data_IF_546291108717
#
_entry.id   IF_546291108717
#
_cell.length_a   1.000
_cell.length_b   1.000
_cell.length_c   1.000
_cell.angle_alpha   90.00
_cell.angle_beta   90.00
_cell.angle_gamma   90.00
#
_symmetry.space_group_name_H-M   'P 1'
#
loop_
_entity.id
_entity.type
_entity.pdbx_description
1 polymer ?
#
# COMPACT_ATOMS: atom_id res chain seq x y z
N UNK A 1 41.31 29.45 -26.15
CA UNK A 1 40.85 28.36 -25.46
C UNK A 1 40.17 28.34 -24.27
N UNK A 2 38.81 28.71 -24.38
CA UNK A 2 38.13 28.75 -22.97
C UNK A 2 37.68 28.05 -22.50
N UNK A 3 37.69 26.61 -21.49
CA UNK A 3 37.50 25.46 -21.26
C UNK A 3 36.23 26.00 -20.53
N UNK A 4 34.81 25.84 -20.78
CA UNK A 4 33.43 25.21 -19.84
C UNK A 4 34.03 24.65 -18.95
N UNK A 5 34.31 24.94 -17.71
CA UNK A 5 33.81 23.40 -17.06
C UNK A 5 32.56 23.43 -16.59
N UNK A 6 31.98 22.28 -16.98
CA UNK A 6 30.42 22.16 -16.11
C UNK A 6 30.20 21.17 -15.34
N UNK A 7 30.30 22.21 -14.18
CA UNK A 7 29.95 21.31 -12.80
C UNK A 7 28.50 20.63 -12.80
N UNK A 8 28.50 19.28 -13.20
CA UNK A 8 27.17 18.81 -13.05
C UNK A 8 26.59 18.46 -11.57
N UNK A 9 26.32 19.35 -10.89
CA UNK A 9 25.25 18.83 -9.88
C UNK A 9 24.55 18.06 -9.76
N UNK A 10 24.88 16.63 -9.10
CA UNK A 10 24.62 15.18 -9.11
C UNK A 10 23.30 15.60 -8.17
N UNK A 11 22.55 16.69 -8.25
CA UNK A 11 21.45 16.17 -6.79
C UNK A 11 21.30 14.85 -6.23
N UNK A 12 21.95 14.27 -5.45
CA UNK A 12 21.64 13.24 -4.49
C UNK A 12 20.11 13.19 -4.45
N UNK A 13 19.56 12.36 -5.44
CA UNK A 13 18.08 11.78 -4.90
C UNK A 13 17.92 11.62 -3.73
N UNK A 14 17.44 11.80 -2.51
CA UNK A 14 17.02 11.70 -0.95
C UNK A 14 17.15 10.03 -1.18
N UNK A 15 17.47 8.88 -0.82
CA UNK A 15 17.25 8.03 -0.81
C UNK A 15 15.84 7.93 0.73
N UNK A 16 14.95 7.63 0.34
CA UNK A 16 13.56 7.15 1.29
C UNK A 16 13.54 5.73 1.41
N UNK A 17 13.11 5.60 2.85
CA UNK A 17 12.71 4.05 3.14
C UNK A 17 13.81 3.90 4.47
N UNK A 18 13.36 2.68 4.96
CA UNK A 18 14.08 2.18 5.77
C UNK A 18 15.79 1.71 5.30
N UNK A 19 16.41 2.40 6.15
CA UNK A 19 17.70 2.65 5.47
C UNK A 19 18.69 1.66 4.98
N UNK A 20 18.05 0.10 5.30
CA UNK A 20 18.51 -1.08 4.65
C UNK A 20 18.03 -1.13 3.61
N UNK A 21 16.89 -0.58 2.85
CA UNK A 21 16.18 -0.73 1.64
C UNK A 21 15.70 0.63 1.06
N UNK A 22 16.31 1.31 0.52
CA UNK A 22 16.18 2.79 0.04
C UNK A 22 14.86 2.31 -1.22
N UNK A 23 13.91 3.06 -0.94
CA UNK A 23 13.46 3.68 -2.45
C UNK A 23 14.28 4.10 -3.65
N UNK A 24 13.91 3.23 -4.85
CA UNK A 24 14.59 3.83 -5.86
C UNK A 24 13.35 4.29 -7.32
N UNK A 25 13.62 5.55 -7.06
CA UNK A 25 11.80 5.88 -7.92
C UNK A 25 11.99 6.23 -9.19
N UNK A 26 13.35 5.36 -9.95
CA UNK A 26 13.27 4.81 -11.10
C UNK A 26 13.03 4.07 -11.59
N UNK A 27 13.42 2.79 -10.58
CA UNK A 27 12.48 1.31 -10.84
C UNK A 27 11.26 0.80 -9.93
N UNK A 28 10.46 2.10 -9.50
CA UNK A 28 9.25 2.12 -8.78
C UNK A 28 9.42 1.09 -7.49
N UNK A 29 10.79 0.49 -7.11
CA UNK A 29 11.31 -0.49 -6.36
C UNK A 29 11.43 0.15 -4.95
N UNK A 30 11.54 -0.39 -3.77
CA UNK A 30 12.93 -0.88 -3.15
C UNK A 30 14.55 -1.38 -3.61
N UNK A 31 15.03 -1.13 -3.21
CA UNK A 31 16.21 -2.17 -3.30
C UNK A 31 16.43 -3.42 -2.69
N UNK A 32 17.40 -3.88 -3.58
CA UNK A 32 17.33 -5.20 -2.82
C UNK A 32 16.66 -6.08 -3.60
N UNK A 33 17.02 -7.92 -3.51
CA UNK A 33 15.70 -8.93 -3.76
C UNK A 33 14.59 -8.80 -3.10
N UNK A 34 13.85 -9.45 -3.55
CA UNK A 34 12.08 -9.59 -2.98
C UNK A 34 12.58 -9.92 -1.28
N UNK A 35 13.03 -11.23 -0.99
CA UNK A 35 13.65 -11.16 0.13
C UNK A 35 14.11 -10.59 1.40
N UNK A 36 14.90 -9.20 0.73
CA UNK A 36 15.51 -8.31 1.38
C UNK A 36 14.81 -6.90 1.45
N UNK A 37 13.69 -6.75 0.68
CA UNK A 37 13.04 -6.08 0.70
C UNK A 37 12.03 -6.55 1.77
N UNK A 38 11.29 -7.39 1.49
CA UNK A 38 10.56 -8.19 2.99
C UNK A 38 11.31 -8.05 4.44
N UNK A 39 12.78 -8.19 4.22
CA UNK A 39 12.88 -8.48 5.91
C UNK A 39 13.20 -6.81 6.38
N UNK A 40 12.95 -5.43 5.38
CA UNK A 40 13.17 -4.37 5.92
C UNK A 40 12.17 -3.90 6.26
N UNK A 41 11.53 -4.33 5.27
CA UNK A 41 9.58 -4.03 5.48
C UNK A 41 8.62 -4.42 6.88
N UNK A 42 8.94 -5.68 7.02
CA UNK A 42 8.01 -6.22 7.75
C UNK A 42 8.91 -5.91 9.14
N UNK A 43 9.63 -5.20 9.04
CA UNK A 43 10.43 -4.68 10.93
C UNK A 43 9.93 -3.71 11.11
N UNK A 44 9.10 -3.90 12.44
CA UNK A 44 8.53 -2.55 13.05
C UNK A 44 9.09 -1.72 12.93
N UNK A 45 9.02 -0.52 13.43
CA UNK A 45 9.72 0.80 13.88
C UNK A 45 10.46 0.51 14.98
N UNK A 46 11.69 1.34 15.68
CA UNK A 46 12.32 1.14 16.41
C UNK A 46 13.12 -0.31 16.88
N UNK A 47 12.46 -1.40 16.28
CA UNK A 47 13.22 -2.56 16.03
C UNK A 47 14.41 -2.46 15.49
N UNK A 48 15.81 -2.72 16.39
CA UNK A 48 16.94 -2.69 15.24
C UNK A 48 16.93 -3.95 14.32
N UNK A 49 17.29 -3.35 13.16
CA UNK A 49 17.55 -3.83 11.45
C UNK A 49 18.12 -5.24 11.89
N UNK A 50 18.99 -5.26 13.21
CA UNK A 50 19.83 -6.41 13.20
C UNK A 50 19.06 -7.85 13.41
N UNK A 51 19.26 -8.95 12.04
CA UNK A 51 18.97 -10.34 12.43
C UNK A 51 17.88 -10.67 12.83
N UNK A 52 16.65 -10.19 12.22
CA UNK A 52 15.27 -11.08 11.93
C UNK A 52 15.16 -11.45 10.93
N UNK A 53 15.51 -12.67 10.38
CA UNK A 53 15.45 -13.66 9.21
C UNK A 53 13.71 -13.38 9.14
N UNK A 54 13.21 -13.50 8.01
CA UNK A 54 12.18 -13.82 7.71
C UNK A 54 11.60 -15.54 7.74
N UNK A 55 10.32 -15.21 8.23
CA UNK A 55 9.92 -17.07 8.06
C UNK A 55 9.88 -17.76 7.57
N UNK A 56 11.04 -18.97 7.40
CA UNK A 56 11.06 -19.81 6.11
C UNK A 56 10.34 -19.92 5.09
N UNK A 57 8.72 -19.56 4.91
CA UNK A 57 7.78 -19.58 4.52
C UNK A 57 7.81 -18.33 3.56
N UNK A 58 7.88 -16.86 3.83
CA UNK A 58 8.64 -16.22 3.17
C UNK A 58 10.05 -16.56 2.36
N UNK A 59 10.82 -16.68 3.44
CA UNK A 59 12.02 -16.91 2.67
C UNK A 59 12.16 -17.40 1.02
N UNK A 60 11.29 -18.89 1.03
CA UNK A 60 11.21 -19.25 -0.29
C UNK A 60 10.02 -18.83 -1.17
N UNK A 61 9.38 -18.12 -0.90
CA UNK A 61 8.07 -17.38 -1.32
C UNK A 61 8.79 -16.28 -2.11
N UNK A 62 8.80 -14.99 -1.51
CA UNK A 62 9.00 -13.73 -1.55
C UNK A 62 9.87 -13.43 -3.44
N UNK A 63 8.75 -12.87 -4.07
CA UNK A 63 9.37 -12.86 -5.71
C UNK A 63 9.40 -14.21 -6.01
N UNK A 64 9.13 -15.53 -6.23
CA UNK A 64 9.29 -16.46 -6.96
C UNK A 64 8.05 -16.43 -7.80
N UNK A 65 7.77 -16.99 -8.66
CA UNK A 65 6.55 -17.27 -9.77
C UNK A 65 5.47 -17.86 -8.71
N UNK A 66 4.57 -17.29 -8.83
CA UNK A 66 2.76 -18.28 -7.88
C UNK A 66 2.74 -19.37 -8.81
N UNK A 67 3.28 -20.32 -8.81
CA UNK A 67 3.02 -21.66 -8.84
C UNK A 67 1.55 -22.32 -9.44
N UNK A 68 0.05 -21.53 -8.23
CA UNK A 68 -0.84 -22.74 -8.72
C UNK A 68 -1.46 -21.37 -9.63
N UNK A 69 -2.48 -22.53 -10.79
CA UNK A 69 -3.10 -21.76 -11.63
C UNK A 69 -4.39 -21.19 -11.29
N UNK A 70 -4.78 -19.66 -11.56
CA UNK A 70 -6.31 -19.52 -11.37
C UNK A 70 -7.20 -19.93 -11.04
N UNK A 71 -7.67 -21.34 -11.71
CA UNK A 71 -8.73 -22.15 -11.57
C UNK A 71 -8.32 -23.28 -10.25
N UNK A 72 -7.02 -23.82 -10.33
CA UNK A 72 -7.25 -24.37 -9.15
C UNK A 72 -7.46 -23.53 -7.28
N UNK A 73 -7.09 -22.16 -7.78
CA UNK A 73 -7.25 -21.52 -6.41
C UNK A 73 -8.69 -21.18 -6.35
N UNK A 74 -8.79 -20.57 -7.50
CA UNK A 74 -10.95 -20.82 -7.39
C UNK A 74 -11.58 -22.24 -7.00
N UNK A 75 -10.99 -23.15 -7.66
CA UNK A 75 -11.24 -24.27 -7.12
C UNK A 75 -11.14 -24.30 -5.09
N UNK A 76 -10.18 -24.14 -4.87
CA UNK A 76 -9.71 -24.10 -3.59
C UNK A 76 -10.72 -23.28 -2.64
N UNK A 77 -10.65 -21.79 -3.28
CA UNK A 77 -11.69 -20.92 -2.49
C UNK A 77 -12.78 -21.07 -2.23
N UNK A 78 -13.63 -21.93 -3.62
CA UNK A 78 -15.05 -22.25 -3.49
C UNK A 78 -15.38 -23.14 -2.44
N UNK A 79 -14.26 -24.09 -2.07
CA UNK A 79 -14.02 -25.16 -0.98
C UNK A 79 -14.30 -24.33 0.08
N UNK A 80 -13.85 -23.27 0.55
CA UNK A 80 -13.59 -22.62 1.68
C UNK A 80 -14.62 -21.86 1.97
N UNK A 81 -15.53 -21.57 1.07
CA UNK A 81 -16.35 -20.49 0.72
C UNK A 81 -15.95 -19.12 0.48
N UNK A 82 -15.09 -18.83 -0.20
CA UNK A 82 -14.20 -17.76 -0.41
C UNK A 82 -15.12 -16.79 -1.51
N UNK A 83 -15.61 -15.89 -1.36
CA UNK A 83 -16.01 -15.23 -2.93
C UNK A 83 -14.54 -13.74 -3.23
N UNK A 84 -15.42 -13.74 -4.15
CA UNK A 84 -14.46 -12.82 -4.99
C UNK A 84 -14.43 -11.35 -4.12
N UNK A 85 -15.38 -11.21 -3.91
CA UNK A 85 -15.43 -9.55 -2.83
C UNK A 85 -15.00 -9.89 -1.30
N UNK A 86 -14.64 -10.75 -1.28
CA UNK A 86 -13.53 -11.10 0.05
C UNK A 86 -12.20 -11.06 -0.13
N UNK A 87 -11.54 -11.25 -1.49
CA UNK A 87 -10.10 -11.32 -1.50
C UNK A 87 -9.74 -10.15 -2.40
N UNK A 88 -10.00 -9.10 -2.81
CA UNK A 88 -10.09 -8.04 -3.40
C UNK A 88 -10.58 -8.01 -4.85
N UNK A 89 -11.23 -8.86 -4.89
CA UNK A 89 -12.05 -9.37 -6.59
C UNK A 89 -11.65 -10.50 -7.55
N UNK A 90 -11.93 -11.08 -8.39
CA UNK A 90 -12.07 -12.17 -9.47
C UNK A 90 -10.79 -12.20 -9.43
N UNK A 91 -10.65 -13.73 -9.48
CA UNK A 91 -9.03 -13.92 -9.34
C UNK A 91 -9.03 -13.95 -11.25
N UNK A 92 -9.73 -14.11 -11.77
CA UNK A 92 -9.02 -13.74 -13.39
C UNK A 92 -8.63 -12.31 -13.63
N UNK A 93 -9.19 -11.41 -13.58
CA UNK A 93 -8.44 -10.06 -13.02
C UNK A 93 -7.17 -9.93 -12.90
N UNK A 94 -6.16 -9.34 -13.34
CA UNK A 94 -4.66 -8.67 -13.14
C UNK A 94 -4.99 -8.13 -11.72
N UNK A 95 -3.69 -8.23 -11.05
CA UNK A 95 -3.83 -6.74 -10.06
C UNK A 95 -3.68 -5.46 -10.92
N UNK A 96 -3.62 -4.29 -9.94
CA UNK A 96 -3.32 -3.11 -10.95
C UNK A 96 -1.60 -2.96 -11.44
N UNK A 97 -1.85 -1.73 -12.00
CA UNK A 97 -0.37 -1.54 -13.17
C UNK A 97 0.15 -0.03 -12.37
N UNK A 98 1.76 -0.24 -12.67
CA UNK A 98 2.52 0.99 -12.28
C UNK A 98 2.96 1.36 -13.42
N UNK A 99 3.15 1.97 -14.45
CA UNK A 99 4.12 2.04 -16.00
C UNK A 99 4.33 0.66 -16.69
N UNK A 100 3.17 0.15 -16.72
CA UNK A 100 2.86 -1.51 -17.24
C UNK A 100 3.19 -2.55 -16.43
N UNK A 101 3.64 -2.28 -15.11
CA UNK A 101 4.18 -3.76 -14.65
C UNK A 101 3.32 -3.63 -13.06
N UNK A 102 3.02 -5.23 -12.85
CA UNK A 102 2.06 -5.52 -11.52
C UNK A 102 2.66 -4.89 -10.38
N UNK A 103 1.24 -4.78 -9.64
CA UNK A 103 1.77 -4.37 -8.29
C UNK A 103 2.52 -5.32 -7.52
N UNK A 104 3.53 -4.55 -6.60
CA UNK A 104 4.84 -6.01 -6.34
C UNK A 104 4.65 -5.61 -4.79
N UNK A 105 4.21 -4.89 -4.13
CA UNK A 105 3.68 -4.76 -2.46
C UNK A 105 2.45 -5.16 -2.06
N UNK A 106 1.94 -5.61 -1.16
CA UNK A 106 0.84 -6.07 -0.19
C UNK A 106 1.23 -5.02 1.10
N UNK A 107 0.42 -4.22 1.51
CA UNK A 107 0.91 -3.39 2.14
C UNK A 107 -0.40 -3.84 3.41
N UNK A 108 0.27 -3.95 4.70
CA UNK A 108 -0.84 -3.77 5.78
C UNK A 108 -0.78 -2.74 6.47
N UNK A 109 -2.20 -2.64 6.65
CA UNK A 109 -2.16 -1.52 7.37
C UNK A 109 -3.36 -1.39 8.65
N UNK A 110 -2.94 -1.10 9.58
CA UNK A 110 -3.70 -1.00 10.59
C UNK A 110 -4.59 -0.28 11.17
N UNK A 111 -5.52 0.22 12.81
CA UNK A 111 -5.96 1.38 13.14
C UNK A 111 -5.12 1.46 14.78
N UNK A 112 -5.28 2.45 15.05
CA UNK A 112 -4.94 2.65 16.64
C UNK A 112 -6.12 2.60 17.20
N UNK A 113 -6.06 1.79 18.28
CA UNK A 113 -6.60 1.23 19.51
C UNK A 113 -7.38 2.73 20.62
N UNK A 114 -6.96 3.51 20.42
CA UNK A 114 -7.70 4.88 20.85
C UNK A 114 -7.43 5.62 20.29
N UNK A 115 -8.55 6.64 19.80
CA UNK A 115 -8.71 7.86 19.68
C UNK A 115 -9.75 8.50 18.33
N UNK A 116 -9.93 8.27 17.30
CA UNK A 116 -10.54 8.38 16.13
C UNK A 116 -11.60 7.27 16.25
N UNK A 117 -12.85 7.46 16.82
CA UNK A 117 -13.99 6.80 16.78
C UNK A 117 -14.81 7.12 15.28
N UNK A 118 -13.94 7.54 14.16
CA UNK A 118 -14.44 6.95 12.90
C UNK A 118 -15.21 6.08 12.87
N UNK A 119 -16.45 5.68 13.00
CA UNK A 119 -16.85 4.44 13.40
C UNK A 119 -16.64 3.73 12.22
N UNK A 120 -16.77 2.39 12.82
CA UNK A 120 -16.09 1.55 12.03
C UNK A 120 -17.70 0.63 11.02
N UNK A 121 -18.75 1.21 11.52
CA UNK A 121 -20.24 1.56 10.81
C UNK A 121 -20.00 2.11 9.21
N UNK A 122 -19.09 3.60 9.53
CA UNK A 122 -18.73 4.29 7.95
C UNK A 122 -18.32 3.07 6.98
N UNK A 123 -17.59 1.96 7.57
CA UNK A 123 -16.82 1.21 5.98
C UNK A 123 -17.52 0.48 4.87
N UNK A 124 -18.98 -0.05 5.89
CA UNK A 124 -19.79 -0.86 4.77
C UNK A 124 -20.83 0.00 4.09
N UNK A 125 -20.64 1.59 3.99
CA UNK A 125 -20.65 3.22 3.32
C UNK A 125 -20.27 3.75 2.78
N UNK A 126 -18.43 3.59 3.30
CA UNK A 126 -17.30 4.36 2.39
C UNK A 126 -17.72 4.12 0.97
N UNK A 127 -18.37 5.14 -0.21
CA UNK A 127 -18.51 4.65 -1.28
C UNK A 127 -16.99 5.14 -1.79
N UNK A 128 -16.90 4.11 -2.93
CA UNK A 128 -15.73 4.54 -3.68
C UNK A 128 -14.45 5.59 -3.14
N UNK A 129 -13.58 5.10 -2.85
CA UNK A 129 -12.51 6.62 -3.20
C UNK A 129 -11.91 7.33 -3.88
N UNK A 130 -12.83 7.27 -5.03
CA UNK A 130 -13.13 8.19 -6.17
C UNK A 130 -13.57 9.35 -5.97
N UNK A 131 -14.08 10.16 -5.20
CA UNK A 131 -14.70 11.00 -5.19
C UNK A 131 -13.69 12.39 -4.86
N UNK A 132 -12.59 11.97 -5.71
CA UNK A 132 -11.89 13.38 -6.45
C UNK A 132 -12.78 13.77 -7.32
N UNK A 133 -13.30 14.68 -7.10
CA UNK A 133 -14.46 15.34 -8.02
C UNK A 133 -13.54 16.83 -8.38
N UNK A 134 -12.64 16.92 -8.88
CA UNK A 134 -12.08 18.30 -8.98
C UNK A 134 -13.14 19.53 -8.74
N UNK A 135 -12.78 20.37 -8.05
CA UNK A 135 -13.65 21.38 -7.71
C UNK A 135 -13.78 22.14 -8.66
N UNK A 136 -15.24 22.87 -9.15
CA UNK A 136 -15.13 23.68 -10.45
C UNK A 136 -14.53 24.25 -10.39
N UNK A 137 -13.48 24.37 -10.85
CA UNK A 137 -12.48 25.53 -11.39
C UNK A 137 -13.57 26.93 -11.89
N UNK A 138 -13.96 27.88 -10.95
CA UNK A 138 -14.73 28.58 -11.61
C UNK A 138 -13.94 29.34 -12.73
N UNK A 139 -14.34 29.51 -13.80
CA UNK A 139 -13.66 30.64 -14.65
C UNK A 139 -13.15 31.88 -14.20
N UNK A 140 -12.37 32.49 -14.18
CA UNK A 140 -12.29 34.08 -13.53
C UNK A 140 -13.14 34.99 -14.25
N UNK A 141 -13.70 35.73 -13.50
CA UNK A 141 -15.13 36.55 -13.77
C UNK A 141 -14.41 37.19 -14.50
N UNK A 142 -14.99 37.59 -15.63
CA UNK A 142 -14.53 38.78 -16.57
C UNK A 142 -15.32 39.70 -16.14
N UNK A 143 -14.28 41.03 -16.33
CA UNK A 143 -14.93 42.43 -16.14
C UNK A 143 -14.63 42.85 -14.66
N UNK A 144 -13.74 43.80 -14.46
CA UNK A 144 -13.68 45.04 -15.73
C UNK A 144 -12.06 45.73 -15.86
N UNK A 145 -11.49 46.10 -16.86
CA UNK A 145 -10.63 46.78 -17.01
C UNK A 145 -10.20 48.23 -16.49
N UNK A 146 -9.71 48.44 -15.63
CA UNK A 146 -9.68 49.76 -14.76
C UNK A 146 -7.82 49.78 -15.31
N UNK A 147 -7.64 50.91 -16.12
CA UNK A 147 -5.98 51.38 -16.33
C UNK A 147 -5.15 51.74 -15.39
N UNK A 148 -4.58 51.42 -14.80
CA UNK A 148 -3.72 51.90 -13.57
C UNK A 148 -2.22 51.30 -14.17
N UNK A 149 -1.06 52.40 -14.41
CA UNK A 149 0.02 52.71 -14.56
C UNK A 149 0.91 51.52 -13.70
N UNK A 150 1.48 50.54 -14.52
CA UNK A 150 2.54 49.86 -13.80
C UNK A 150 3.85 50.47 -13.57
N UNK A 151 4.24 50.38 -12.36
CA UNK A 151 5.87 50.76 -12.42
C UNK A 151 6.52 49.32 -11.90
N UNK A 152 8.02 49.41 -12.60
CA UNK A 152 8.83 48.38 -12.86
C UNK A 152 9.49 48.10 -11.29
N UNK A 153 9.30 46.95 -10.13
CA UNK A 153 10.10 46.73 -9.22
C UNK A 153 9.51 46.08 -7.88
N UNK A 154 8.33 45.59 -8.19
CA UNK A 154 7.60 44.59 -7.36
C UNK A 154 7.80 43.19 -7.44
N UNK A 155 8.61 43.08 -6.65
CA UNK A 155 8.36 40.94 -6.77
C UNK A 155 7.52 40.68 -5.92
N UNK A 156 6.32 40.27 -6.62
CA UNK A 156 5.03 39.61 -5.93
C UNK A 156 5.58 39.05 -4.98
N UNK A 157 4.60 38.09 -3.67
CA UNK A 157 4.81 37.47 -2.84
C UNK A 157 3.84 36.86 -3.57
N UNK A 158 4.87 34.78 -3.60
CA UNK A 158 3.93 33.83 -4.05
C UNK A 158 3.32 33.43 -2.88
N UNK A 159 1.93 32.93 -3.40
CA UNK A 159 0.43 32.92 -2.74
C UNK A 159 0.93 31.75 -1.70
N UNK A 160 1.10 31.71 -0.28
CA UNK A 160 0.88 30.99 0.38
C UNK A 160 -0.29 30.33 0.42
N UNK A 161 -0.98 29.23 -0.14
CA UNK A 161 -2.21 28.23 0.00
C UNK A 161 -1.82 27.87 1.08
N UNK A 162 -2.45 28.75 2.21
CA UNK A 162 -2.56 28.14 3.72
C UNK A 162 -4.13 28.21 3.21
N UNK A 163 -4.28 26.45 3.17
CA UNK A 163 -5.53 25.35 3.24
C UNK A 163 -5.16 24.04 3.19
N UNK A 164 -5.52 23.74 4.09
CA UNK A 164 -5.04 21.95 3.98
C UNK A 164 -6.10 21.84 3.76
N UNK A 165 -5.81 21.02 1.66
CA UNK A 165 -7.33 20.30 1.76
C UNK A 165 -7.30 18.81 2.30
N UNK A 166 -8.12 18.62 2.62
CA UNK A 166 -8.35 17.36 3.39
C UNK A 166 -7.96 16.22 2.12
N UNK A 167 -6.86 15.34 2.95
CA UNK A 167 -6.39 14.36 2.05
C UNK A 167 -7.73 13.36 1.87
N UNK A 168 -7.84 13.02 0.42
CA UNK A 168 -8.98 11.85 0.56
C UNK A 168 -8.64 10.84 1.98
N UNK A 169 -9.52 10.03 2.91
CA UNK A 169 -9.52 9.05 4.00
C UNK A 169 -8.37 8.04 2.83
N UNK A 170 -7.38 7.30 4.04
CA UNK A 170 -6.79 6.51 3.11
C UNK A 170 -7.59 5.23 2.32
N UNK A 171 -6.99 4.50 0.95
CA UNK A 171 -7.99 3.98 0.44
C UNK A 171 -7.27 2.76 0.39
N UNK A 172 -7.87 1.42 1.33
CA UNK A 172 -7.98 0.47 0.73
C UNK A 172 -8.68 -0.81 0.18
N UNK A 173 -7.57 -1.44 -0.27
CA UNK A 173 -8.52 -2.20 -1.29
C UNK A 173 -9.40 -3.20 -0.85
N UNK A 174 -9.14 -3.82 0.63
CA UNK A 174 -9.71 -5.37 1.24
C UNK A 174 -9.74 -4.72 3.07
N UNK A 175 -10.36 -5.19 3.63
CA UNK A 175 -10.28 -5.33 4.59
C UNK A 175 -10.98 -6.07 5.64
N UNK A 176 -10.20 -6.42 6.66
CA UNK A 176 -10.81 -7.79 7.65
C UNK A 176 -10.85 -7.66 8.83
N UNK A 177 -12.17 -8.17 9.32
CA UNK A 177 -12.34 -8.02 10.66
C UNK A 177 -12.04 -9.27 11.66
N UNK A 178 -12.23 -8.50 12.85
CA UNK A 178 -11.58 -9.79 13.90
C UNK A 178 -12.14 -11.15 13.65
N UNK A 179 -13.31 -11.31 13.25
CA UNK A 179 -14.02 -12.55 13.40
C UNK A 179 -13.35 -13.21 11.67
N UNK A 180 -12.54 -13.13 11.10
CA UNK A 180 -11.87 -13.32 9.61
C UNK A 180 -12.69 -12.93 8.65
N UNK A 181 -14.18 -12.06 8.89
CA UNK A 181 -14.89 -11.93 7.78
C UNK A 181 -14.16 -10.65 6.99
N UNK A 182 -13.92 -10.82 5.35
CA UNK A 182 -13.50 -9.31 4.61
C UNK A 182 -14.36 -8.99 3.75
N UNK A 183 -13.91 -7.78 3.29
CA UNK A 183 -14.95 -7.20 2.19
C UNK A 183 -13.97 -6.28 1.46
N UNK A 184 -14.05 -6.21 0.29
CA UNK A 184 -13.51 -6.11 -0.98
C UNK A 184 -14.19 -4.20 -1.30
N UNK A 185 -13.48 -3.10 -0.84
CA UNK A 185 -13.96 -1.71 -0.63
C UNK A 185 -13.67 -1.38 -2.02
N UNK A 186 -12.32 -1.72 -2.81
CA UNK A 186 -11.92 -1.33 -4.39
C UNK A 186 -10.91 -2.89 -4.66
N UNK A 187 -11.30 -3.19 -5.98
CA UNK A 187 -10.91 -4.18 -6.64
C UNK A 187 -9.27 -4.39 -6.48
N UNK A 188 -8.41 -5.27 -6.38
CA UNK A 188 -7.11 -5.14 -6.56
C UNK A 188 -6.66 -4.71 -8.12
N UNK A 189 -7.64 -4.83 -8.92
CA UNK A 189 -7.23 -4.34 -10.74
C UNK A 189 -7.36 -2.46 -10.46
N UNK A 190 -8.05 -1.60 -9.33
CA UNK A 190 -7.77 -0.49 -9.62
C UNK A 190 -7.01 0.08 -9.16
N UNK A 191 -5.78 1.33 -9.73
CA UNK A 191 -4.38 1.64 -9.01
C UNK A 191 -5.00 2.38 -7.84
N UNK A 192 -4.43 2.39 -6.73
CA UNK A 192 -4.82 3.35 -5.10
C UNK A 192 -3.31 3.73 -4.97
N UNK A 193 -3.35 4.77 -4.21
CA UNK A 193 -2.08 5.31 -3.17
C UNK A 193 -2.66 5.37 -1.72
N UNK A 194 -2.28 5.22 -1.06
CA UNK A 194 -2.72 4.74 1.01
C UNK A 194 -1.88 5.33 1.60
N UNK A 195 -0.10 5.46 1.39
CA UNK A 195 0.62 5.55 2.52
C UNK A 195 0.73 7.41 2.06
N UNK A 196 1.48 8.37 3.34
CA UNK A 196 1.67 9.01 3.53
C UNK A 196 3.06 9.21 1.88
N UNK A 197 4.33 8.42 2.31
CA UNK A 197 5.16 8.07 1.10
C UNK A 197 4.74 7.61 -0.02
N UNK A 198 3.69 6.97 -0.40
CA UNK A 198 3.25 6.90 -2.00
C UNK A 198 2.62 8.49 -2.66
N UNK A 199 1.92 9.31 -1.53
CA UNK A 199 1.42 10.49 -2.07
C UNK A 199 2.47 11.65 -1.79
N UNK A 200 3.66 11.73 -1.43
CA UNK A 200 4.54 12.73 -1.46
C UNK A 200 6.36 12.25 -1.44
N UNK A 201 6.29 10.97 -1.93
CA UNK A 201 7.83 10.56 -2.04
C UNK A 201 7.77 9.15 -3.29
N UNK A 202 6.79 8.63 -3.51
CA UNK A 202 7.06 7.47 -4.63
C UNK A 202 6.61 8.55 -5.15
N UNK A 203 5.33 8.94 -5.58
CA UNK A 203 5.02 9.94 -6.02
C UNK A 203 3.95 9.59 -7.08
N UNK A 204 3.13 10.19 -8.09
CA UNK A 204 1.90 9.31 -9.08
C UNK A 204 2.43 8.74 -9.78
N UNK A 205 3.63 8.41 -10.08
CA UNK A 205 4.21 6.87 -10.98
C UNK A 205 4.34 5.98 -10.56
N UNK A 206 4.30 6.16 -9.09
CA UNK A 206 4.13 4.47 -8.28
C UNK A 206 2.67 4.08 -7.73
N UNK A 207 1.84 5.12 -8.49
CA UNK A 207 0.44 4.69 -8.54
C UNK A 207 0.07 2.95 -8.90
N UNK A 208 -0.40 2.75 -8.13
CA UNK A 208 -0.62 0.89 -8.51
C UNK A 208 0.30 -0.12 -7.77
N UNK A 209 1.33 0.43 -7.72
CA UNK A 209 2.33 -0.42 -7.50
C UNK A 209 2.31 -1.19 -5.82
N UNK A 210 1.37 -0.56 -5.14
CA UNK A 210 1.37 -1.02 -3.78
C UNK A 210 -0.82 -1.74 -4.10
N UNK A 211 -0.82 -2.69 -3.07
CA UNK A 211 -1.96 -3.10 -2.79
C UNK A 211 -2.46 -3.08 -1.42
N UNK A 212 -3.02 -2.26 -0.76
CA UNK A 212 -3.47 -2.20 0.78
C UNK A 212 -4.64 -2.97 1.38
N UNK A 213 -3.90 -3.06 2.20
CA UNK A 213 -5.06 -4.13 2.85
C UNK A 213 -5.18 -3.57 4.11
N UNK A 214 -6.32 -3.17 4.94
CA UNK A 214 -6.64 -2.77 6.01
C UNK A 214 -7.17 -4.06 7.44
N UNK A 215 -6.44 -4.48 8.40
CA UNK A 215 -6.72 -5.15 9.48
C UNK A 215 -7.36 -4.51 10.56
N UNK A 216 -8.37 -4.83 10.58
CA UNK A 216 -9.00 -4.06 12.17
C UNK A 216 -9.30 -4.77 13.28
N UNK A 217 -8.87 -4.08 14.14
CA UNK A 217 -8.83 -4.38 15.75
C UNK A 217 -9.67 -5.36 16.48
N UNK A 218 -9.08 -6.35 17.18
CA UNK A 218 -9.91 -6.86 18.05
C UNK A 218 -10.80 -5.53 19.53
N UNK A 219 -11.83 -5.37 19.52
CA UNK A 219 -11.93 -5.04 20.69
C UNK A 219 -11.74 -5.53 22.33
N UNK A 220 -10.74 -4.59 23.22
CA UNK A 220 -10.25 -5.48 24.05
C UNK A 220 -9.16 -6.33 24.07
N UNK A 221 -9.14 -6.89 22.86
CA UNK A 221 -7.70 -8.11 23.18
C UNK A 221 -6.43 -7.58 22.27
N UNK A 222 -5.29 -8.31 22.79
CA UNK A 222 -4.04 -7.75 22.10
C UNK A 222 -4.24 -8.77 20.97
N UNK A 223 -4.01 -7.85 19.70
CA UNK A 223 -3.60 -8.72 18.63
C UNK A 223 -4.39 -8.87 17.55
N UNK A 224 -3.80 -9.37 16.49
CA UNK A 224 -4.63 -10.26 15.14
C UNK A 224 -4.85 -11.07 15.36
N UNK A 225 -5.93 -11.93 15.39
CA UNK A 225 -6.55 -13.24 15.56
C UNK A 225 -6.40 -14.20 14.46
N UNK A 226 -6.26 -15.23 14.83
CA UNK A 226 -5.78 -16.17 13.84
C UNK A 226 -7.04 -16.45 12.62
N UNK A 227 -8.43 -16.01 13.24
CA UNK A 227 -9.16 -16.29 11.80
C UNK A 227 -9.05 -14.88 10.86
N UNK A 228 -7.98 -13.85 11.26
CA UNK A 228 -7.64 -12.77 10.22
C UNK A 228 -6.23 -13.47 9.85
N UNK A 229 -5.75 -13.90 10.11
CA UNK A 229 -4.17 -14.32 9.62
C UNK A 229 -4.52 -15.36 8.65
N UNK A 230 -5.38 -16.41 9.10
CA UNK A 230 -5.94 -17.28 8.10
C UNK A 230 -7.08 -16.91 6.98
N UNK A 231 -7.55 -15.54 6.87
CA UNK A 231 -8.26 -14.37 5.79
C UNK A 231 -7.40 -14.11 5.06
N UNK A 232 -6.09 -13.53 5.64
CA UNK A 232 -5.33 -12.23 5.17
C UNK A 232 -4.43 -13.21 4.14
N UNK A 233 -4.32 -14.92 4.47
CA UNK A 233 -3.54 -15.49 3.98
C UNK A 233 -3.94 -16.01 2.56
N UNK A 234 -5.60 -16.00 2.44
CA UNK A 234 -6.47 -16.00 1.46
C UNK A 234 -6.17 -14.64 0.29
N UNK A 235 -6.01 -13.94 0.79
CA UNK A 235 -6.37 -12.51 0.33
C UNK A 235 -4.87 -12.32 -0.29
N UNK A 236 -3.58 -12.92 0.44
CA UNK A 236 -2.26 -12.63 -0.32
C UNK A 236 -2.22 -13.17 -1.17
N UNK A 237 -2.89 -14.59 -1.20
CA UNK A 237 -2.51 -15.37 -1.99
C UNK A 237 -3.62 -14.96 -3.83
N UNK A 238 -4.64 -14.71 -3.14
CA UNK A 238 -5.23 -14.28 -4.80
C UNK A 238 -4.42 -13.32 -5.07
N UNK A 239 -4.15 -12.28 -4.60
CA UNK A 239 -3.04 -11.00 -4.98
C UNK A 239 -1.54 -11.51 -5.85
N UNK A 240 -0.89 -12.11 -5.24
CA UNK A 240 -0.08 -12.71 -5.40
C UNK A 240 -0.07 -13.34 -7.09
N UNK A 241 -1.35 -14.58 -7.19
CA UNK A 241 -1.57 -15.53 -8.57
C UNK A 241 -1.78 -14.52 -9.28
N UNK A 242 -2.79 -13.40 -8.92
CA UNK A 242 -3.24 -11.84 -9.77
C UNK A 242 -1.83 -11.13 -10.56
N UNK A 243 -1.10 -11.13 -9.71
CA UNK A 243 0.57 -10.46 -10.16
C UNK A 243 1.43 -11.67 -10.71
N UNK A 244 1.02 -12.67 -10.86
CA UNK A 244 1.94 -13.75 -11.18
C UNK A 244 3.04 -14.15 -10.35
N UNK A 245 3.15 -13.43 -9.56
CA UNK A 245 4.71 -13.69 -8.45
C UNK A 245 3.83 -12.85 -7.01
N UNK A 246 4.77 -14.06 -5.97
CA UNK A 246 4.47 -13.97 -4.36
C UNK A 246 4.97 -12.21 -4.34
N UNK A 247 3.91 -11.69 -3.54
CA UNK A 247 4.42 -9.88 -3.74
C UNK A 247 5.18 -9.91 -2.70
N UNK A 248 6.08 -8.40 -2.16
CA UNK A 248 6.86 -8.23 -1.51
C UNK A 248 5.64 -7.52 -0.21
N UNK A 249 5.26 -8.51 1.15
CA UNK A 249 4.38 -7.65 1.77
C UNK A 249 5.44 -6.52 2.83
N UNK A 250 4.51 -5.52 3.10
CA UNK A 250 5.19 -4.45 3.34
C UNK A 250 3.95 -4.10 4.71
N UNK A 251 4.90 -3.78 6.30
CA UNK A 251 3.82 -2.18 6.79
C UNK A 251 3.58 -1.30 6.34
N UNK A 252 2.06 -0.33 6.29
CA UNK A 252 1.75 1.08 6.09
C UNK A 252 3.23 1.99 7.15
N UNK A 253 2.88 1.56 8.52
CA UNK A 253 4.02 2.18 9.42
C UNK A 253 5.61 2.53 9.08
N UNK A 254 5.99 1.15 8.29
CA UNK A 254 7.47 1.53 8.18
C UNK A 254 7.41 1.79 6.71
N UNK A 255 6.57 2.29 5.61
CA UNK A 255 6.45 3.00 4.53
C UNK A 255 6.82 4.49 4.92
N UNK A 256 5.85 4.31 5.98
CA UNK A 256 5.26 6.41 5.93
C UNK A 256 6.22 6.74 7.63
N UNK A 257 7.22 5.99 8.01
CA UNK A 257 7.97 6.34 8.98
C UNK A 257 9.05 7.21 8.67
N UNK A 258 8.91 8.11 9.48
CA UNK A 258 9.98 9.32 9.41
C UNK A 258 8.72 10.55 8.51
N UNK A 259 7.15 10.49 7.75
CA UNK A 259 6.56 11.19 7.10
C UNK A 259 5.33 11.15 8.35
N UNK A 260 4.82 9.87 8.66
CA UNK A 260 3.47 10.51 9.06
C UNK A 260 3.55 9.15 10.48
N UNK A 261 3.65 9.86 11.92
CA UNK A 261 3.36 9.04 12.92
C UNK A 261 2.24 8.87 13.46
N UNK A 262 0.80 8.98 12.31
CA UNK A 262 -0.43 8.12 12.45
C UNK A 262 -0.90 6.96 11.72
N UNK A 263 0.63 6.51 10.90
CA UNK A 263 0.59 5.44 9.75
C UNK A 263 0.53 4.65 11.30
N UNK A 264 -0.33 3.56 10.39
CA UNK A 264 -0.08 2.34 11.44
C UNK A 264 -0.08 0.87 11.13
N UNK A 265 0.87 0.22 11.54
CA UNK A 265 1.16 -1.56 11.43
C UNK A 265 -0.12 -2.36 11.87
N UNK A 266 -0.99 -3.36 11.70
CA UNK A 266 -1.93 -3.84 12.50
C UNK A 266 -0.84 -4.26 13.89
N UNK A 267 -1.79 -3.56 14.92
CA UNK A 267 -0.98 -3.57 15.95
C UNK A 267 -1.03 -5.54 16.83
N UNK A 268 0.22 -5.71 17.24
CA UNK A 268 0.36 -7.45 17.86
C UNK A 268 0.60 -8.54 16.40
N UNK A 269 0.88 -7.83 14.83
CA UNK A 269 1.10 -8.27 14.09
C UNK A 269 2.65 -9.20 14.31
N UNK A 270 2.19 -10.61 14.32
CA UNK A 270 2.92 -11.60 14.22
C UNK A 270 3.24 -12.02 12.69
N UNK A 271 4.59 -12.05 12.27
CA UNK A 271 4.65 -12.60 11.01
C UNK A 271 4.81 -13.92 11.00
N UNK A 272 5.38 -14.82 11.96
CA UNK A 272 5.52 -15.88 11.85
C UNK A 272 4.50 -16.68 11.85
N UNK A 273 3.54 -16.36 12.64
CA UNK A 273 1.56 -17.01 12.34
C UNK A 273 1.11 -16.53 11.40
N UNK A 274 1.23 -15.51 10.58
CA UNK A 274 0.79 -15.11 9.51
C UNK A 274 1.66 -16.18 8.26
N UNK A 275 2.80 -16.24 8.21
CA UNK A 275 3.86 -17.24 7.29
C UNK A 275 3.21 -18.52 7.46
N UNK A 276 2.56 -19.14 8.96
CA UNK A 276 1.97 -20.24 9.26
C UNK A 276 1.16 -20.64 8.21
N UNK A 277 -0.36 -19.51 8.44
CA UNK A 277 -1.14 -19.21 7.75
C UNK A 277 -1.14 -19.06 6.37
N UNK A 278 -0.07 -18.60 5.67
CA UNK A 278 -0.09 -18.52 4.06
C UNK A 278 0.39 -19.94 3.32
N UNK A 279 1.62 -20.84 4.16
CA UNK A 279 1.87 -21.89 4.44
C UNK A 279 0.69 -23.09 4.36
N UNK A 280 -0.22 -22.97 5.17
CA UNK A 280 -1.29 -23.95 5.24
C UNK A 280 -2.46 -23.99 4.26
N UNK A 281 -2.29 -22.30 3.70
CA UNK A 281 -3.43 -22.19 2.95
C UNK A 281 -3.21 -22.69 1.42
N UNK A 282 -1.50 -22.50 1.26
CA UNK A 282 -0.71 -22.79 0.05
C UNK A 282 -0.97 -23.96 -0.58
N UNK A 283 -0.83 -25.12 0.49
CA UNK A 283 -0.88 -26.41 0.90
C UNK A 283 -1.73 -26.87 0.45
N UNK A 284 -3.52 -26.28 1.26
CA UNK A 284 -4.36 -26.64 0.78
C UNK A 284 -4.79 -26.44 -0.77
N UNK A 285 -4.94 -25.47 -1.03
CA UNK A 285 -4.81 -25.41 -2.78
C UNK A 285 -4.45 -26.19 -3.81
N UNK A 286 -2.73 -26.24 -3.26
CA UNK A 286 -1.77 -27.46 -3.50
C UNK A 286 -2.77 -29.03 -3.67
N UNK A 287 -3.72 -29.40 -3.08
CA UNK A 287 -4.45 -30.11 -2.78
C UNK A 287 -5.60 -30.88 -3.46
N UNK A 288 -6.34 -29.43 -3.86
CA UNK A 288 -6.99 -29.36 -4.91
C UNK A 288 -6.99 -29.13 -6.16
N UNK A 289 -5.66 -29.63 -6.72
CA UNK A 289 -5.34 -29.36 -8.47
C UNK A 289 -5.64 -30.58 -8.66
#
# INVERSE_FOLDING_TARGET
>A
MLALALCAWAGTAGAFGPADCPWVAADMSFRGAAVEQGQCLLTPQGSSAGSHSLPSTFDALLGTEFGIPAEALERFFFSRRITDEAVGGPLRLRVSLSGGEAARYFVLHGVLRHGTAGSIAGIEGAGPCLAGKPAPVSPPAEGKEGHAAVRPGATAPRPVISGAVPLPLPCWHVAVWPNGRSVTLVDFFTPLRATRFELEYAGARAKGRFLHVLVLPQQGEAGVTEAQYARLAHIYMAASQRAGTWLVPAYAGVLDSGIDPGAHSPAGFDVQRWAHAVREAYRGALAVR
#
